data_IF_712243977367
#
_entry.id   IF_712243977367
#
_cell.length_a   1.000
_cell.length_b   1.000
_cell.length_c   1.000
_cell.angle_alpha   90.00
_cell.angle_beta   90.00
_cell.angle_gamma   90.00
#
_symmetry.space_group_name_H-M   'P 1'
#
loop_
_entity.id
_entity.type
_entity.pdbx_description
1 polymer ?
#
# COMPACT_ATOMS: atom_id res chain seq x y z
N UNK A 1 -7.57 6.55 -14.36
CA UNK A 1 -6.01 6.59 -14.28
C UNK A 1 -5.86 4.42 -14.78
N UNK A 2 -4.70 5.14 -15.67
CA UNK A 2 -4.29 4.14 -16.62
C UNK A 2 -3.44 3.05 -15.39
N UNK A 3 -2.49 2.17 -16.07
CA UNK A 3 -1.68 1.17 -15.17
C UNK A 3 -0.67 1.58 -14.38
N UNK A 4 0.32 2.49 -15.62
CA UNK A 4 1.21 3.23 -14.79
C UNK A 4 1.43 3.78 -14.41
N UNK A 5 0.18 4.84 -14.14
CA UNK A 5 -0.21 5.97 -13.00
C UNK A 5 -0.82 5.04 -11.52
N UNK A 6 -1.36 3.89 -12.23
CA UNK A 6 -2.05 3.42 -10.76
C UNK A 6 -0.35 3.23 -10.17
N UNK A 7 0.45 2.21 -10.24
CA UNK A 7 2.02 1.92 -9.99
C UNK A 7 2.54 3.28 -9.91
N UNK A 8 2.48 4.39 -10.48
CA UNK A 8 3.79 5.56 -10.02
C UNK A 8 2.71 6.53 -8.51
N UNK A 9 1.32 6.25 -8.54
CA UNK A 9 0.26 6.41 -7.42
C UNK A 9 0.90 5.69 -6.12
N UNK A 10 1.26 4.04 -6.13
CA UNK A 10 1.27 3.79 -4.93
C UNK A 10 2.89 3.73 -4.71
N UNK A 11 3.51 3.94 -5.84
CA UNK A 11 5.08 4.14 -5.08
C UNK A 11 5.36 5.78 -4.21
N UNK A 12 4.64 6.39 -4.78
CA UNK A 12 4.36 7.57 -4.14
C UNK A 12 3.98 7.59 -2.41
N UNK A 13 3.36 6.09 -2.35
CA UNK A 13 2.68 6.10 -0.92
C UNK A 13 3.64 5.45 -0.43
N UNK A 14 5.13 4.88 -0.68
CA UNK A 14 6.07 4.29 -0.07
C UNK A 14 7.35 5.39 -0.03
N UNK A 15 7.06 6.15 -0.74
CA UNK A 15 8.43 7.32 -0.82
C UNK A 15 7.97 8.78 -0.62
N UNK A 16 6.84 8.58 -0.29
CA UNK A 16 6.40 10.00 -0.31
C UNK A 16 6.56 11.06 1.18
N UNK A 17 6.13 11.86 1.59
CA UNK A 17 6.12 13.00 2.31
C UNK A 17 4.98 12.74 3.30
N UNK A 18 4.41 12.85 4.25
CA UNK A 18 3.41 12.94 5.81
C UNK A 18 2.41 13.53 5.05
N UNK A 19 2.40 15.19 4.58
CA UNK A 19 1.68 16.22 3.93
C UNK A 19 1.06 15.52 3.15
N UNK A 20 2.03 14.98 1.58
CA UNK A 20 1.14 14.68 0.51
C UNK A 20 0.44 13.27 0.74
N UNK A 21 0.51 12.14 2.04
CA UNK A 21 -0.44 11.15 2.16
C UNK A 21 -1.73 11.41 2.95
N UNK A 22 -1.77 12.79 3.57
CA UNK A 22 -3.32 13.58 3.98
C UNK A 22 -4.05 13.99 2.58
N UNK A 23 -3.62 14.29 1.16
CA UNK A 23 -4.36 14.59 0.64
C UNK A 23 -4.14 13.28 -0.32
N UNK A 24 -3.58 11.81 -0.37
CA UNK A 24 -3.91 10.74 -1.33
C UNK A 24 -4.76 9.88 -0.58
N UNK A 25 -4.95 9.71 1.09
CA UNK A 25 -5.91 8.64 1.79
C UNK A 25 -6.89 9.47 2.13
N UNK A 26 -8.05 8.88 1.84
CA UNK A 26 -9.44 9.09 2.43
C UNK A 26 -9.56 9.20 3.89
N UNK A 27 -10.49 9.95 4.46
CA UNK A 27 -10.75 10.20 5.56
C UNK A 27 -11.91 9.04 6.40
N UNK A 28 -12.35 8.20 5.71
CA UNK A 28 -12.69 7.28 6.29
C UNK A 28 -11.57 6.39 5.18
N UNK A 29 -10.95 5.96 5.71
CA UNK A 29 -9.77 4.82 5.38
C UNK A 29 -9.33 3.74 5.91
N UNK A 30 -9.32 2.41 5.73
CA UNK A 30 -9.04 1.44 6.57
C UNK A 30 -7.93 1.29 6.23
N UNK A 31 -7.39 0.04 7.29
CA UNK A 31 -5.97 -0.48 7.57
C UNK A 31 -5.26 -1.27 8.08
N UNK A 32 -4.82 -2.10 7.50
CA UNK A 32 -3.94 -3.01 8.36
C UNK A 32 -2.84 -3.27 8.18
N UNK A 33 -1.73 -3.02 9.53
CA UNK A 33 -0.35 -3.03 8.93
C UNK A 33 -0.22 -3.63 10.40
N UNK A 34 1.09 -4.41 9.92
CA UNK A 34 2.12 -4.55 10.95
C UNK A 34 2.86 -4.25 12.03
N UNK A 35 1.83 -3.39 12.62
CA UNK A 35 2.51 -2.48 14.26
C UNK A 35 1.13 -2.25 14.62
N UNK A 36 1.19 -2.18 16.36
CA UNK A 36 -0.23 -2.44 16.88
C UNK A 36 -0.48 -0.50 16.47
N UNK A 37 -1.83 -0.16 16.41
CA UNK A 37 -2.64 -1.36 17.23
C UNK A 37 -3.53 -2.37 15.67
N UNK A 38 -2.73 -2.66 14.94
CA UNK A 38 -3.00 -3.07 14.00
C UNK A 38 -4.12 -3.06 12.75
N UNK A 39 -4.79 -2.78 13.76
CA UNK A 39 -5.86 -2.03 12.85
C UNK A 39 -6.16 -0.58 13.22
N UNK A 40 -5.99 0.19 11.85
CA UNK A 40 -6.43 1.57 11.37
C UNK A 40 -7.65 2.06 11.21
N UNK A 41 -8.56 3.03 11.65
CA UNK A 41 -9.52 4.04 10.37
C UNK A 41 -9.27 5.02 10.18
N UNK A 42 -9.51 5.55 9.63
CA UNK A 42 -9.45 7.41 9.05
C UNK A 42 -8.39 7.62 9.71
N UNK A 43 -8.74 9.31 10.69
CA UNK A 43 -7.01 10.00 11.17
C UNK A 43 -6.23 8.98 11.80
N UNK A 44 -6.06 8.12 11.99
CA UNK A 44 -5.36 7.27 13.14
C UNK A 44 -4.65 6.51 11.16
N UNK A 45 -5.16 5.95 10.68
CA UNK A 45 -4.65 5.63 9.34
C UNK A 45 -3.21 6.36 8.49
N UNK A 46 -4.03 7.64 8.66
CA UNK A 46 -3.20 8.57 8.08
C UNK A 46 -1.59 9.05 8.65
N UNK A 47 -2.32 8.70 10.15
CA UNK A 47 -0.50 9.02 11.29
C UNK A 47 0.19 7.91 11.36
N UNK A 48 -0.63 6.71 11.22
CA UNK A 48 0.40 5.71 11.01
C UNK A 48 1.21 5.62 10.13
N UNK A 49 0.36 5.95 8.76
CA UNK A 49 1.38 5.56 7.50
C UNK A 49 2.46 7.25 7.72
N UNK A 50 1.77 8.28 8.45
CA UNK A 50 2.92 9.28 8.30
C UNK A 50 3.97 8.82 9.20
N UNK A 51 3.76 8.26 9.81
CA UNK A 51 5.22 7.47 11.12
C UNK A 51 5.82 6.65 10.80
N UNK A 52 5.19 5.62 9.42
CA UNK A 52 6.39 4.40 8.98
C UNK A 52 8.03 5.43 7.97
N UNK A 53 8.89 4.08 8.38
CA UNK A 53 10.40 4.77 7.67
C UNK A 53 10.00 5.35 6.16
N UNK A 54 10.98 6.26 5.98
CA UNK A 54 10.47 7.09 4.32
C UNK A 54 11.65 5.82 3.71
N UNK A 55 10.97 4.82 2.94
CA UNK A 55 11.55 4.30 2.54
C UNK A 55 12.35 4.86 0.85
N UNK A 56 13.68 4.96 0.80
CA UNK A 56 14.93 5.54 -0.36
C UNK A 56 14.48 4.95 -1.68
N UNK A 57 14.36 3.75 -1.50
CA UNK A 57 14.26 2.31 -2.99
C UNK A 57 12.81 1.83 -2.62
N UNK A 58 12.25 1.13 -3.81
CA UNK A 58 10.62 0.51 -3.45
C UNK A 58 11.19 -0.32 -4.94
N UNK A 59 10.79 -1.48 -5.06
CA UNK A 59 10.48 -2.37 -6.43
C UNK A 59 9.29 -3.49 -5.69
N UNK A 60 8.61 -3.39 -6.65
CA UNK A 60 7.12 -4.05 -6.94
C UNK A 60 7.30 -5.11 -7.94
N UNK A 61 6.82 -5.72 -7.13
CA UNK A 61 6.85 -7.76 -8.00
C UNK A 61 5.11 -8.37 -7.80
N UNK A 62 4.79 -9.48 -8.45
CA UNK A 62 3.86 -9.67 -8.53
C UNK A 62 2.45 -9.07 -8.79
N UNK A 63 2.88 -7.73 -9.32
CA UNK A 63 1.91 -6.50 -9.40
C UNK A 63 0.77 -6.97 -10.23
N UNK A 64 -0.76 -6.83 -9.69
CA UNK A 64 -2.43 -7.45 -9.88
C UNK A 64 -3.12 -5.80 -9.95
N UNK A 65 -3.61 -5.68 -11.01
CA UNK A 65 -4.70 -4.68 -11.09
C UNK A 65 -6.13 -5.05 -11.39
N UNK A 66 -7.00 -4.77 -10.38
CA UNK A 66 -8.47 -5.35 -10.66
C UNK A 66 -9.22 -3.45 -10.96
N UNK A 67 -10.43 -4.13 -11.83
CA UNK A 67 -11.42 -2.65 -12.20
C UNK A 67 -12.52 -2.94 -11.75
N UNK A 68 -13.00 -3.52 -10.47
CA UNK A 68 -14.48 -4.14 -10.28
C UNK A 68 -15.67 -3.68 -10.66
N UNK A 69 -15.64 -1.85 -10.73
CA UNK A 69 -16.64 -0.86 -10.67
C UNK A 69 -15.63 0.12 -11.65
N UNK A 70 -16.40 1.28 -12.51
CA UNK A 70 -16.17 2.23 -12.45
C UNK A 70 -15.89 3.18 -11.28
N UNK A 71 -14.64 3.90 -11.35
CA UNK A 71 -14.51 4.80 -10.23
C UNK A 71 -13.47 3.94 -8.75
N UNK A 72 -13.89 2.42 -8.93
CA UNK A 72 -12.93 1.71 -8.01
C UNK A 72 -11.82 1.26 -8.80
N UNK A 73 -10.16 1.04 -8.17
CA UNK A 73 -9.20 0.39 -8.48
C UNK A 73 -8.74 -0.51 -7.25
N UNK A 74 -8.40 -1.65 -7.43
CA UNK A 74 -7.66 -2.91 -6.36
C UNK A 74 -6.89 -3.19 -7.23
N UNK A 75 -5.52 -3.24 -6.13
CA UNK A 75 -4.24 -3.67 -6.36
C UNK A 75 -3.69 -4.86 -5.50
N UNK A 76 -3.25 -5.74 -5.97
CA UNK A 76 -2.23 -6.30 -4.96
C UNK A 76 -0.83 -6.34 -5.74
N UNK A 77 -0.10 -6.48 -4.67
CA UNK A 77 1.47 -6.56 -5.15
C UNK A 77 2.72 -7.14 -4.07
N UNK A 78 3.54 -7.55 -4.46
CA UNK A 78 4.97 -8.00 -3.43
C UNK A 78 5.70 -6.73 -3.64
N UNK A 79 6.16 -6.05 -1.73
CA UNK A 79 7.46 -4.82 -2.50
C UNK A 79 8.63 -5.28 -1.60
N UNK A 80 9.59 -4.99 -2.16
CA UNK A 80 10.89 -4.88 -1.50
C UNK A 80 10.93 -3.46 -1.64
N UNK A 81 11.50 -2.66 0.05
CA UNK A 81 11.53 -0.96 0.48
C UNK A 81 12.88 -1.29 1.00
N UNK A 82 13.55 -0.09 0.78
CA UNK A 82 15.19 0.16 1.42
C UNK A 82 15.28 1.13 1.93
N UNK A 83 16.25 1.35 2.87
CA UNK A 83 16.49 2.58 3.59
C UNK A 83 17.66 2.61 4.44
N UNK A 84 19.20 3.05 3.47
CA UNK A 84 20.53 2.45 4.00
C UNK A 84 20.48 1.15 4.28
N UNK A 85 21.30 0.84 5.53
CA UNK A 85 20.92 -0.96 5.55
C UNK A 85 19.60 -1.53 6.22
N UNK A 86 18.88 -0.79 6.15
CA UNK A 86 17.43 -1.30 6.53
C UNK A 86 16.58 -2.06 4.94
N UNK A 87 15.79 -2.53 4.90
CA UNK A 87 15.48 -3.46 4.32
C UNK A 87 13.94 -3.70 4.97
N UNK A 88 12.89 -3.89 4.04
CA UNK A 88 11.70 -4.38 4.46
C UNK A 88 10.41 -5.12 3.20
N UNK A 89 10.16 -6.42 3.72
CA UNK A 89 9.54 -6.92 2.56
C UNK A 89 7.93 -7.23 3.02
N UNK A 90 7.07 -7.14 2.15
CA UNK A 90 5.79 -7.23 2.20
C UNK A 90 4.72 -7.94 1.17
N UNK A 91 3.67 -8.27 1.26
CA UNK A 91 2.25 -8.28 0.31
C UNK A 91 1.36 -7.36 0.63
N UNK A 92 0.74 -6.55 -0.09
CA UNK A 92 0.25 -5.41 0.12
C UNK A 92 -1.03 -5.66 -0.95
N UNK A 93 -1.89 -5.08 -0.03
CA UNK A 93 -3.38 -4.67 -1.13
C UNK A 93 -4.08 -3.09 -0.80
N UNK A 94 -4.20 -2.32 -2.19
CA UNK A 94 -4.87 -1.16 -1.75
C UNK A 94 -5.90 -1.14 -2.55
N UNK A 95 -7.28 0.00 -2.41
CA UNK A 95 -8.39 0.12 -3.03
C UNK A 95 -8.08 1.58 -3.11
N UNK A 96 -8.22 2.14 -4.17
CA UNK A 96 -8.54 3.47 -4.51
C UNK A 96 -10.31 3.77 -5.40
N UNK A 97 -10.80 4.80 -4.60
CA UNK A 97 -11.98 5.32 -5.25
C UNK A 97 -11.79 6.41 -5.54
N UNK A 98 -12.12 7.04 -7.03
CA UNK A 98 -12.31 8.30 -7.60
C UNK A 98 -13.42 9.26 -7.10
N UNK A 99 -12.80 10.18 -6.76
CA UNK A 99 -13.55 11.28 -6.20
C UNK A 99 -14.09 12.31 -7.47
N UNK A 100 -13.27 12.69 -8.22
CA UNK A 100 -13.77 13.68 -9.56
C UNK A 100 -12.27 12.65 -10.45
N UNK A 101 -12.62 13.53 -11.92
CA UNK A 101 -11.92 12.87 -13.25
C UNK A 101 -10.49 12.76 -12.81
N UNK A 102 -9.83 13.48 -12.50
CA UNK A 102 -8.06 12.66 -11.96
C UNK A 102 -8.28 12.82 -10.34
N UNK A 103 -9.02 12.84 -9.42
CA UNK A 103 -9.28 12.76 -7.94
C UNK A 103 -8.96 11.32 -7.65
N UNK A 104 -8.20 10.64 -7.18
CA UNK A 104 -8.23 9.51 -6.30
C UNK A 104 -7.94 9.31 -4.55
N UNK A 105 -8.37 8.71 -4.24
CA UNK A 105 -8.12 8.48 -2.84
C UNK A 105 -7.80 6.97 -2.31
N UNK A 106 -7.06 6.41 -1.46
CA UNK A 106 -6.88 5.24 -0.79
C UNK A 106 -7.70 5.53 0.03
N UNK A 107 -9.12 3.98 0.27
CA UNK A 107 -10.10 3.86 0.89
C UNK A 107 -9.69 2.56 1.55
N UNK A 108 -8.91 1.52 1.18
CA UNK A 108 -8.41 0.93 2.06
C UNK A 108 -6.70 0.74 1.39
N UNK A 109 -6.09 0.21 2.67
CA UNK A 109 -4.74 -0.73 2.50
C UNK A 109 -4.11 -1.96 3.35
N UNK A 110 -3.51 -2.61 3.00
CA UNK A 110 -3.04 -3.68 3.97
C UNK A 110 -1.41 -3.67 3.60
N UNK A 111 -0.90 -4.24 4.55
CA UNK A 111 0.96 -4.54 4.74
C UNK A 111 0.45 -5.75 5.32
N UNK A 112 1.07 -6.87 4.62
CA UNK A 112 1.68 -8.42 5.50
C UNK A 112 2.71 -8.59 4.96
N UNK A 113 3.90 -8.41 6.26
CA UNK A 113 4.70 -8.36 6.21
C UNK A 113 5.15 -10.24 5.31
N UNK A 114 6.47 -9.79 4.92
CA UNK A 114 6.63 -11.60 3.65
C UNK A 114 6.30 -12.80 4.67
N UNK A 115 5.38 -13.27 4.09
CA UNK A 115 5.01 -14.56 4.52
C UNK A 115 5.63 -15.40 4.18
N UNK A 116 6.85 -15.93 5.50
CA UNK A 116 8.42 -17.17 4.74
C UNK A 116 6.91 -18.22 4.56
N UNK A 117 6.53 -18.71 3.54
CA UNK A 117 6.24 -19.70 3.27
C UNK A 117 6.97 -20.97 4.14
N UNK A 118 6.30 -21.83 5.33
CA UNK A 118 7.30 -22.77 5.76
C UNK A 118 7.11 -23.51 4.40
N UNK A 119 8.43 -24.36 4.50
CA UNK A 119 8.55 -25.44 3.43
C UNK A 119 8.13 -26.34 4.05
N UNK A 120 6.96 -26.56 2.72
CA UNK A 120 6.23 -27.91 2.79
C UNK A 120 7.37 -28.95 2.31
N UNK A 121 7.93 -29.62 3.18
CA UNK A 121 8.67 -30.80 2.52
C UNK A 121 7.82 -31.63 1.86
N UNK A 122 7.74 -31.72 0.20
CA UNK A 122 6.64 -31.94 -0.33
C UNK A 122 7.69 -33.94 -0.52
N UNK A 123 7.38 -34.65 0.60
CA UNK A 123 8.19 -35.86 0.23
C UNK A 123 6.93 -36.69 0.68
N UNK A 124 6.16 -36.81 -0.30
CA UNK A 124 5.51 -38.66 -0.55
C UNK A 124 5.31 -38.92 -1.62
#
# INVERSE_FOLDING_TARGET
MDDDRVWSFEKSLWTGDPDHYRELVDDECLMALPQPPYVFGGAQAIEAVANTPRWSGVEFDDGRIARPQEGLIVIAYSVKASRGEETYEAHCTSTYRRLSHEEWRVVQHQQTPRILAPVVDDKR
#
